data_IF_401741844873
#
_entry.id   IF_401741844873
#
_cell.length_a   1.000
_cell.length_b   1.000
_cell.length_c   1.000
_cell.angle_alpha   90.00
_cell.angle_beta   90.00
_cell.angle_gamma   90.00
#
_symmetry.space_group_name_H-M   'P 1'
#
loop_
_entity.id
_entity.type
_entity.pdbx_description
1 polymer ?
#
# COMPACT_ATOMS: atom_id res chain seq x y z
N UNK A 1 -25.84 35.21 -12.68
CA UNK A 1 -24.61 34.53 -13.41
C UNK A 1 -24.62 34.27 -14.76
N UNK A 2 -23.99 35.26 -15.63
CA UNK A 2 -24.79 36.13 -16.79
C UNK A 2 -24.30 34.67 -17.49
N UNK A 3 -24.92 33.78 -18.34
CA UNK A 3 -25.04 33.10 -19.41
C UNK A 3 -24.82 33.87 -20.43
N UNK A 4 -24.44 34.98 -20.84
CA UNK A 4 -24.23 35.63 -22.06
C UNK A 4 -22.06 35.24 -22.30
N UNK A 5 -21.63 35.50 -20.95
CA UNK A 5 -20.43 34.68 -21.14
C UNK A 5 -19.93 33.69 -22.01
N UNK A 6 -20.81 32.85 -21.69
CA UNK A 6 -20.63 31.14 -21.86
C UNK A 6 -20.69 31.27 -23.57
N UNK A 7 -21.47 31.67 -24.45
CA UNK A 7 -21.54 31.95 -25.71
C UNK A 7 -20.34 32.31 -26.98
N UNK A 8 -19.74 33.14 -26.27
CA UNK A 8 -18.13 33.36 -27.14
C UNK A 8 -17.02 32.74 -26.76
N UNK A 9 -16.77 31.27 -25.84
CA UNK A 9 -15.58 30.52 -25.80
C UNK A 9 -15.64 29.69 -27.17
N UNK A 10 -14.53 29.56 -27.46
CA UNK A 10 -14.05 28.69 -28.38
C UNK A 10 -14.13 27.09 -27.72
N UNK A 11 -14.70 26.14 -28.49
CA UNK A 11 -14.61 24.67 -28.24
C UNK A 11 -12.78 24.23 -27.26
N UNK A 12 -11.91 24.77 -27.69
CA UNK A 12 -11.08 24.79 -26.99
C UNK A 12 -10.92 25.26 -25.69
N UNK A 13 -11.19 26.84 -25.25
CA UNK A 13 -11.31 27.45 -24.31
C UNK A 13 -12.29 26.52 -23.33
N UNK A 14 -13.37 25.68 -23.78
CA UNK A 14 -14.16 25.26 -22.96
C UNK A 14 -13.89 24.03 -22.12
N UNK A 15 -12.44 22.81 -23.26
CA UNK A 15 -11.83 22.39 -23.08
C UNK A 15 -11.06 22.21 -21.88
N UNK A 16 -10.12 23.79 -22.15
CA UNK A 16 -9.31 23.95 -21.10
C UNK A 16 -9.83 24.49 -19.85
N UNK A 17 -11.12 25.04 -19.93
CA UNK A 17 -11.45 25.53 -18.38
C UNK A 17 -12.02 24.36 -17.97
N UNK A 18 -11.89 23.12 -18.49
CA UNK A 18 -12.64 21.67 -17.82
C UNK A 18 -11.45 21.22 -17.35
N UNK A 19 -10.38 21.19 -18.20
CA UNK A 19 -9.16 21.11 -17.75
C UNK A 19 -8.68 21.57 -16.18
N UNK A 20 -8.91 22.14 -16.43
CA UNK A 20 -7.79 23.12 -15.19
C UNK A 20 -9.38 22.97 -14.10
N UNK A 21 -10.64 23.27 -13.99
CA UNK A 21 -11.19 22.93 -13.27
C UNK A 21 -11.27 21.62 -12.35
N UNK A 22 -11.29 20.47 -13.25
CA UNK A 22 -10.56 19.35 -12.96
C UNK A 22 -9.25 18.65 -12.22
N UNK A 23 -8.62 19.46 -12.52
CA UNK A 23 -6.97 19.79 -11.79
C UNK A 23 -7.14 20.20 -10.54
N UNK A 24 -7.89 21.85 -10.86
CA UNK A 24 -8.10 22.18 -9.55
C UNK A 24 -8.78 21.48 -8.04
N UNK A 25 -9.81 20.90 -8.78
CA UNK A 25 -10.87 19.89 -7.78
C UNK A 25 -9.68 18.58 -7.33
N UNK A 26 -8.76 18.44 -8.30
CA UNK A 26 -8.29 17.03 -8.04
C UNK A 26 -7.30 17.79 -7.00
N UNK A 27 -6.58 18.80 -6.72
CA UNK A 27 -5.53 19.43 -6.27
C UNK A 27 -6.34 19.65 -4.58
N UNK A 28 -7.43 19.95 -4.72
CA UNK A 28 -8.64 20.18 -3.54
C UNK A 28 -8.44 19.02 -2.59
N UNK A 29 -8.94 18.13 -3.41
CA UNK A 29 -9.61 16.85 -3.10
C UNK A 29 -8.18 16.06 -2.31
N UNK A 30 -6.95 16.28 -3.43
CA UNK A 30 -5.65 15.69 -2.59
C UNK A 30 -5.24 16.83 -1.10
N UNK A 31 -5.77 17.74 -0.91
CA UNK A 31 -5.40 18.19 0.04
C UNK A 31 -6.63 17.92 1.31
N UNK A 32 -7.65 17.50 1.30
CA UNK A 32 -8.40 17.54 2.15
C UNK A 32 -8.29 15.91 2.42
N UNK A 33 -8.27 15.07 1.48
CA UNK A 33 -8.19 13.49 1.29
C UNK A 33 -6.83 12.86 1.82
N UNK A 34 -5.78 13.57 1.73
CA UNK A 34 -4.51 12.89 1.01
C UNK A 34 -4.06 12.39 -0.56
N UNK A 35 -3.59 11.80 -0.77
CA UNK A 35 -3.19 11.29 -1.94
C UNK A 35 -4.30 10.50 -2.15
N UNK A 36 -4.66 10.62 -3.25
CA UNK A 36 -5.15 9.71 -3.66
C UNK A 36 -4.73 8.52 -5.06
N UNK A 37 -3.30 8.63 -5.86
CA UNK A 37 -2.62 8.24 -6.52
C UNK A 37 -1.60 7.49 -5.76
N UNK A 38 -0.69 6.56 -5.65
CA UNK A 38 0.12 6.05 -5.24
C UNK A 38 1.34 4.83 -6.32
N UNK A 39 2.32 5.30 -6.48
CA UNK A 39 3.49 4.77 -7.17
C UNK A 39 4.41 4.15 -6.83
N UNK A 40 3.99 2.33 -6.80
CA UNK A 40 5.51 1.88 -6.47
C UNK A 40 6.55 1.24 -7.07
N UNK A 41 7.47 1.63 -6.92
CA UNK A 41 8.84 1.25 -8.06
C UNK A 41 9.52 -0.09 -7.53
N UNK A 42 9.58 -0.35 -6.66
CA UNK A 42 10.29 -1.34 -6.00
C UNK A 42 9.26 -2.75 -6.01
N UNK A 43 10.14 -3.68 -6.29
CA UNK A 43 9.97 -5.30 -6.39
C UNK A 43 9.43 -5.92 -5.62
N UNK A 44 9.11 -5.57 -4.51
CA UNK A 44 7.88 -6.17 -2.93
C UNK A 44 6.97 -6.53 -3.24
N UNK A 45 6.07 -5.12 -4.27
CA UNK A 45 5.40 -5.88 -4.59
C UNK A 45 4.32 -5.11 -6.24
N UNK A 46 4.18 -5.81 -7.04
CA UNK A 46 3.85 -5.49 -8.42
C UNK A 46 4.23 -3.66 -8.74
N UNK A 47 5.28 -3.79 -9.32
CA UNK A 47 5.47 -2.13 -9.77
C UNK A 47 4.15 -1.59 -10.79
N UNK A 48 3.99 -0.42 -10.21
CA UNK A 48 3.05 0.36 -10.99
C UNK A 48 2.31 1.33 -9.99
N UNK A 49 1.10 1.99 -10.95
CA UNK A 49 0.39 2.87 -10.25
C UNK A 49 -0.95 2.43 -9.33
N UNK A 50 -1.42 2.99 -8.21
CA UNK A 50 -2.23 2.23 -6.99
C UNK A 50 -3.02 3.23 -6.76
N UNK A 51 -4.25 3.14 -6.91
CA UNK A 51 -5.67 4.06 -6.58
C UNK A 51 -6.15 3.68 -5.12
N UNK A 52 -5.99 5.04 -4.10
CA UNK A 52 -6.77 4.98 -2.79
C UNK A 52 -8.10 4.57 -3.08
N UNK A 53 -8.78 3.88 -2.24
CA UNK A 53 -10.15 3.45 -2.64
C UNK A 53 -10.71 3.09 -1.20
N UNK A 54 -11.95 3.40 -1.33
CA UNK A 54 -12.90 3.77 0.48
C UNK A 54 -12.96 2.15 0.32
N UNK A 55 -13.38 1.98 2.00
CA UNK A 55 -14.03 0.41 2.87
C UNK A 55 -12.79 -0.28 3.40
N UNK A 56 -13.30 -1.24 3.62
CA UNK A 56 -12.67 -2.20 5.01
C UNK A 56 -11.42 -2.98 3.38
N UNK A 57 -10.39 -3.13 4.58
CA UNK A 57 -9.73 -4.37 3.73
C UNK A 57 -9.79 -5.82 4.21
N UNK A 58 -10.03 -6.72 3.15
CA UNK A 58 -9.76 -7.87 3.04
C UNK A 58 -8.84 -8.89 2.64
N UNK A 59 -8.52 -9.95 2.75
CA UNK A 59 -7.23 -10.58 2.45
C UNK A 59 -7.28 -10.51 1.12
N UNK A 60 -6.01 -10.10 1.31
CA UNK A 60 -4.98 -10.18 -0.53
C UNK A 60 -5.59 -8.39 -0.70
N UNK A 61 -6.10 -7.99 -0.18
CA UNK A 61 -6.34 -6.18 -0.46
C UNK A 61 -4.69 -5.73 -0.64
N UNK A 62 -4.24 -4.42 -1.01
CA UNK A 62 -3.18 -3.90 -0.59
C UNK A 62 -3.53 -2.56 0.12
N UNK A 63 -2.57 -2.51 0.50
CA UNK A 63 -2.82 -1.03 1.91
C UNK A 63 -1.28 -0.23 1.94
N UNK A 64 -1.25 1.22 1.69
CA UNK A 64 -0.55 2.00 2.13
C UNK A 64 -0.52 2.29 4.12
N UNK A 65 0.64 1.57 4.41
CA UNK A 65 1.06 1.54 5.35
C UNK A 65 2.36 2.14 6.08
N UNK A 66 2.18 2.95 7.47
CA UNK A 66 3.45 3.94 8.07
C UNK A 66 3.91 2.87 8.49
N UNK A 67 5.60 2.20 8.54
CA UNK A 67 6.67 1.46 9.00
C UNK A 67 6.07 1.81 10.47
N UNK A 68 6.35 0.65 11.14
CA UNK A 68 5.98 0.65 12.47
C UNK A 68 7.69 0.85 13.30
N UNK A 69 8.46 1.32 12.49
CA UNK A 69 9.86 1.39 13.40
C UNK A 69 10.59 1.49 12.16
N UNK A 70 11.53 2.18 12.84
CA UNK A 70 12.99 2.30 11.82
C UNK A 70 13.86 1.75 11.58
N UNK A 71 14.75 1.44 10.54
CA UNK A 71 15.83 0.56 10.23
C UNK A 71 16.79 1.23 9.62
N UNK A 72 17.58 1.91 9.89
CA UNK A 72 18.56 3.25 9.77
C UNK A 72 19.30 2.20 7.92
N UNK A 73 19.83 1.19 8.69
CA UNK A 73 21.01 0.23 7.74
C UNK A 73 20.07 0.13 6.01
N UNK A 74 18.90 0.33 6.15
CA UNK A 74 18.24 0.44 4.60
C UNK A 74 17.46 1.89 4.48
N UNK A 75 17.41 2.57 5.61
CA UNK A 75 17.00 4.24 5.16
C UNK A 75 15.63 4.01 5.52
N UNK A 76 14.97 3.25 6.03
CA UNK A 76 13.42 3.13 6.71
C UNK A 76 13.17 3.79 8.02
N UNK A 77 12.82 4.75 7.97
CA UNK A 77 12.04 5.54 9.41
C UNK A 77 10.99 5.19 9.95
N UNK A 78 10.51 5.46 11.25
CA UNK A 78 9.22 5.10 11.07
C UNK A 78 8.02 6.03 10.68
N UNK A 79 7.16 5.54 10.49
CA UNK A 79 6.03 6.41 9.68
C UNK A 79 6.21 6.45 7.92
N UNK A 80 7.51 6.00 7.48
CA UNK A 80 7.63 5.78 5.85
C UNK A 80 6.37 5.08 5.19
N UNK A 81 6.10 5.43 4.10
CA UNK A 81 5.12 4.64 3.54
C UNK A 81 5.28 3.20 2.86
N UNK A 82 4.84 2.01 3.33
CA UNK A 82 5.42 0.86 2.72
C UNK A 82 4.03 0.74 2.41
N UNK A 83 3.87 -0.43 0.45
CA UNK A 83 3.25 -1.03 0.31
C UNK A 83 2.86 -2.39 0.61
N UNK A 84 1.91 -3.10 0.91
CA UNK A 84 1.88 -4.62 1.81
C UNK A 84 0.71 -4.82 1.29
N UNK A 85 0.46 -5.87 1.36
CA UNK A 85 -0.95 -7.16 0.82
C UNK A 85 -1.03 -7.70 2.42
N UNK A 86 -2.70 -7.28 2.84
CA UNK A 86 -3.34 -7.93 4.01
C UNK A 86 -3.17 -9.66 3.90
N UNK A 87 -2.66 -10.28 4.85
CA UNK A 87 -2.40 -11.44 4.57
C UNK A 87 -3.00 -12.09 5.39
N UNK A 88 -3.38 -12.14 6.95
CA UNK A 88 -4.39 -12.56 8.04
C UNK A 88 -4.89 -11.17 9.00
N UNK A 89 -6.23 -11.70 10.02
CA UNK A 89 -6.65 -10.62 10.47
C UNK A 89 -6.50 -11.41 12.03
N UNK A 90 -7.38 -10.57 12.81
CA UNK A 90 -7.59 -10.89 13.96
C UNK A 90 -8.64 -12.46 14.29
N UNK A 91 -8.44 -13.17 15.30
CA UNK A 91 -8.46 -14.54 14.86
C UNK A 91 -7.80 -15.49 14.05
N UNK A 92 -7.00 -15.02 13.12
CA UNK A 92 -6.26 -15.99 12.22
C UNK A 92 -4.99 -16.48 13.24
N UNK A 93 -4.53 -17.41 13.24
CA UNK A 93 -2.98 -17.94 13.06
C UNK A 93 -2.12 -17.79 12.11
N UNK A 94 -0.72 -17.86 12.55
CA UNK A 94 0.35 -18.09 12.16
C UNK A 94 1.47 -18.67 12.64
N UNK A 95 2.26 -19.37 11.99
CA UNK A 95 3.73 -20.19 12.81
C UNK A 95 4.79 -19.12 12.25
N UNK A 96 5.74 -18.75 13.39
CA UNK A 96 6.76 -18.49 12.48
C UNK A 96 7.93 -19.25 13.17
N UNK A 97 8.72 -19.70 12.29
CA UNK A 97 10.21 -20.57 12.44
C UNK A 97 11.40 -20.17 11.95
N UNK A 98 12.92 -20.12 12.53
CA UNK A 98 13.78 -19.44 11.72
C UNK A 98 13.48 -19.38 10.41
N UNK A 99 13.34 -19.78 9.73
CA UNK A 99 13.29 -19.33 8.42
C UNK A 99 12.10 -19.42 7.01
N UNK A 100 11.10 -18.94 8.11
CA UNK A 100 9.43 -18.92 7.61
C UNK A 100 8.31 -18.75 8.49
N UNK A 101 7.69 -17.78 8.29
CA UNK A 101 6.35 -17.46 8.56
C UNK A 101 5.27 -18.38 7.60
N UNK A 102 4.51 -19.13 8.19
CA UNK A 102 3.09 -19.92 7.67
C UNK A 102 1.94 -19.06 8.06
N UNK A 103 0.81 -18.88 7.68
CA UNK A 103 -0.37 -18.54 7.44
C UNK A 103 -1.46 -18.64 6.33
N UNK A 104 -2.43 -19.04 6.52
CA UNK A 104 -3.62 -19.34 5.92
C UNK A 104 -3.39 -20.04 4.46
N UNK A 105 -2.77 -21.25 4.56
CA UNK A 105 -2.03 -21.98 4.03
C UNK A 105 -0.71 -21.82 2.38
N UNK A 106 -0.33 -20.47 3.22
CA UNK A 106 0.68 -20.26 2.42
C UNK A 106 2.14 -19.93 3.55
N UNK A 107 3.40 -19.94 2.84
CA UNK A 107 4.66 -20.15 3.29
C UNK A 107 5.81 -18.80 2.81
N UNK A 108 5.71 -18.06 3.42
CA UNK A 108 6.91 -16.73 3.50
C UNK A 108 8.30 -17.24 4.22
N UNK A 109 9.53 -17.32 2.90
CA UNK A 109 10.71 -17.39 3.44
C UNK A 109 10.88 -15.93 4.31
N UNK A 110 11.42 -16.45 5.00
CA UNK A 110 12.25 -15.32 5.98
C UNK A 110 13.92 -15.88 6.06
N UNK A 111 14.68 -14.36 5.95
CA UNK A 111 15.40 -14.05 6.11
C UNK A 111 16.49 -13.47 7.08
N UNK A 112 17.43 -14.08 8.39
CA UNK A 112 18.04 -13.51 8.90
C UNK A 112 19.13 -12.35 8.75
N UNK A 113 18.93 -11.15 8.56
CA UNK A 113 20.00 -9.75 8.29
C UNK A 113 19.96 -9.10 10.28
N UNK A 114 21.22 -8.93 10.07
CA UNK A 114 21.75 -8.46 11.35
C UNK A 114 21.14 -7.34 12.05
N UNK A 115 20.36 -6.49 11.11
CA UNK A 115 19.90 -5.25 11.42
C UNK A 115 17.80 -5.31 11.13
N UNK A 116 17.85 -6.57 10.86
CA UNK A 116 16.43 -6.67 10.57
C UNK A 116 15.54 -7.08 11.66
N UNK A 117 14.77 -6.71 12.74
CA UNK A 117 13.99 -7.20 13.50
C UNK A 117 13.21 -8.98 13.40
N UNK A 118 13.23 -9.43 14.39
CA UNK A 118 13.22 -10.76 14.54
C UNK A 118 12.26 -11.46 15.31
N UNK A 119 11.07 -11.90 14.61
CA UNK A 119 9.98 -12.47 16.01
C UNK A 119 10.45 -14.14 16.23
N UNK A 120 10.70 -14.46 17.93
CA UNK A 120 10.81 -15.72 17.91
C UNK A 120 9.98 -17.19 17.27
N UNK A 121 10.63 -18.29 17.02
CA UNK A 121 9.81 -19.52 16.95
C UNK A 121 8.64 -19.40 17.28
N UNK A 122 7.44 -19.95 17.35
CA UNK A 122 6.33 -20.26 17.47
C UNK A 122 4.80 -19.91 16.99
N UNK A 123 4.12 -20.47 17.34
CA UNK A 123 2.64 -19.89 16.90
C UNK A 123 1.90 -19.15 17.42
N UNK A 124 1.49 -18.11 16.97
CA UNK A 124 0.90 -16.74 17.45
C UNK A 124 -0.33 -16.40 16.56
N UNK A 125 -1.42 -16.09 17.44
CA UNK A 125 -2.76 -15.85 17.08
C UNK A 125 -2.31 -14.15 16.70
N UNK A 126 -2.64 -13.16 15.48
CA UNK A 126 -2.82 -12.36 15.25
C UNK A 126 -3.87 -11.36 16.02
N UNK A 127 -3.61 -10.43 16.87
CA UNK A 127 -3.86 -9.78 18.21
C UNK A 127 -5.13 -8.66 17.57
N UNK A 128 -6.32 -8.92 18.16
CA UNK A 128 -7.12 -7.55 18.12
C UNK A 128 -6.49 -6.19 17.59
N UNK A 129 -7.19 -5.55 16.57
CA UNK A 129 -7.06 -4.57 16.48
C UNK A 129 -5.40 -4.31 15.41
N UNK A 130 -5.06 -5.30 15.01
CA UNK A 130 -3.74 -5.57 14.15
C UNK A 130 -3.95 -6.40 12.79
N UNK A 131 -3.49 -6.45 11.76
CA UNK A 131 -3.52 -7.15 10.79
C UNK A 131 -1.88 -7.68 10.29
N UNK A 132 -1.62 -8.69 9.46
CA UNK A 132 -0.39 -9.37 9.41
C UNK A 132 -0.51 -8.88 8.05
N UNK A 133 0.40 -8.12 7.32
CA UNK A 133 0.68 -7.58 6.02
C UNK A 133 2.09 -8.72 5.42
N UNK A 134 1.90 -9.53 4.65
CA UNK A 134 2.82 -10.54 3.96
C UNK A 134 2.91 -9.67 1.97
N UNK A 135 4.22 -9.38 1.46
CA UNK A 135 3.83 -9.38 -0.03
C UNK A 135 4.72 -10.91 -0.32
N UNK A 136 4.17 -11.00 -1.70
CA UNK A 136 4.95 -12.55 -2.56
C UNK A 136 6.43 -12.43 -2.41
N UNK A 137 6.81 -11.38 -2.87
CA UNK A 137 8.42 -11.46 -3.20
C UNK A 137 9.22 -11.65 -2.03
N UNK A 138 10.14 -12.12 -1.91
CA UNK A 138 10.99 -12.41 -0.42
C UNK A 138 11.80 -11.67 -0.02
N UNK A 139 11.88 -10.43 -0.75
CA UNK A 139 12.86 -9.17 -0.87
C UNK A 139 11.74 -8.39 0.20
N UNK A 140 10.91 -8.33 0.73
CA UNK A 140 9.77 -7.94 1.55
C UNK A 140 10.22 -7.47 2.40
N UNK A 141 10.06 -6.03 2.92
CA UNK A 141 10.21 -5.54 4.61
C UNK A 141 8.46 -5.58 4.98
N UNK A 142 8.68 -6.61 5.49
CA UNK A 142 6.77 -6.67 6.60
C UNK A 142 6.33 -7.38 7.39
N UNK A 143 5.45 -8.04 7.81
CA UNK A 143 4.93 -8.75 8.99
C UNK A 143 6.30 -10.23 9.31
N UNK A 144 6.60 -10.31 8.34
CA UNK A 144 8.26 -11.26 8.36
C UNK A 144 8.89 -10.72 9.69
N UNK A 145 9.04 -9.47 9.71
CA UNK A 145 9.99 -9.00 10.44
C UNK A 145 9.59 -7.73 11.65
N UNK A 146 8.13 -7.41 11.32
CA UNK A 146 7.59 -6.18 12.32
C UNK A 146 6.64 -7.29 12.80
N UNK A 147 6.44 -8.68 12.64
CA UNK A 147 4.96 -9.10 13.35
C UNK A 147 3.66 -8.12 12.72
N UNK A 148 2.58 -8.02 13.28
CA UNK A 148 1.27 -8.00 12.79
C UNK A 148 1.44 -6.17 13.08
N UNK A 149 0.56 -5.15 12.22
CA UNK A 149 0.83 -4.35 11.98
C UNK A 149 -0.60 -3.70 13.00
N UNK A 150 -0.18 -2.67 13.54
CA UNK A 150 -1.56 -2.16 14.17
C UNK A 150 -2.49 -1.64 13.23
N UNK A 151 -3.40 -1.63 13.41
CA UNK A 151 -4.86 -1.07 12.27
C UNK A 151 -4.90 0.41 12.08
N UNK A 152 -3.81 1.47 13.34
CA UNK A 152 -3.33 2.45 13.31
C UNK A 152 -2.48 3.12 11.80
N UNK A 153 -1.75 2.44 11.91
CA UNK A 153 -0.56 2.23 10.49
C UNK A 153 -1.52 2.22 9.37
N UNK A 154 -2.52 1.96 9.16
CA UNK A 154 -2.98 1.97 7.74
C UNK A 154 -3.45 3.15 7.08
N UNK A 155 -2.88 3.52 6.41
CA UNK A 155 -3.55 5.03 5.47
C UNK A 155 -4.36 4.93 4.69
N UNK A 156 -4.40 4.11 3.66
CA UNK A 156 -5.19 3.70 2.67
C UNK A 156 -5.47 2.13 2.42
N UNK A 157 -6.09 2.20 1.58
CA UNK A 157 -6.63 0.83 0.70
C UNK A 157 -6.30 0.99 -0.14
N UNK A 158 -6.10 0.15 -1.14
CA UNK A 158 -5.07 0.99 -2.62
C UNK A 158 -5.46 -0.55 -3.46
N UNK A 159 -5.71 -0.22 -4.69
CA UNK A 159 -6.11 -1.16 -6.01
C UNK A 159 -5.07 -0.83 -7.02
N UNK A 160 -3.99 -1.80 -7.36
CA UNK A 160 -3.45 -1.62 -8.18
C UNK A 160 -4.46 -1.04 -9.70
N UNK A 161 -4.12 -0.28 -10.33
CA UNK A 161 -4.89 0.43 -11.64
C UNK A 161 -3.33 0.30 -12.92
N UNK A 162 -2.70 0.39 -12.66
CA UNK A 162 -1.55 0.33 -13.83
C UNK A 162 -0.25 -0.64 -13.37
N UNK A 163 -0.07 -2.13 -14.13
CA UNK A 163 1.27 -2.73 -13.59
C UNK A 163 2.14 -2.40 -14.90
N UNK A 164 2.94 -1.83 -14.52
CA UNK A 164 4.19 -1.43 -15.19
C UNK A 164 4.85 -2.88 -15.98
N UNK A 165 5.25 -3.76 -15.58
CA UNK A 165 5.91 -5.42 -15.78
C UNK A 165 4.38 -5.91 -16.70
N UNK A 166 3.42 -5.62 -16.42
CA UNK A 166 2.70 -5.96 -17.81
C UNK A 166 2.42 -5.28 -19.16
N UNK A 167 2.85 -3.76 -18.76
CA UNK A 167 3.06 -3.20 -20.12
C UNK A 167 3.98 -3.78 -20.96
N UNK A 168 5.37 -3.85 -20.47
CA UNK A 168 6.77 -4.27 -21.00
C UNK A 168 6.59 -5.81 -21.21
N UNK A 169 5.66 -6.33 -20.90
CA UNK A 169 5.52 -7.74 -21.47
C UNK A 169 4.70 -7.88 -22.74
N UNK A 170 4.39 -6.60 -23.63
CA UNK A 170 3.86 -6.26 -24.41
C UNK A 170 4.51 -5.95 -26.27
N UNK A 171 5.84 -5.12 -25.67
CA UNK A 171 6.97 -4.75 -26.56
C UNK A 171 8.35 -5.59 -26.44
#
# INVERSE_FOLDING_TARGET
>A
MNYHVLKHLSKAQICMAAVLAAAAAMLTANTFFGPIFYTNRTASAPRGIYLAVPGQLSYGDYAIIASPASIPDIHIQQGDLLLKKAAAFPGDTYEMTASRLAVNGRVYPVYHLPYLPTQPAGSYAVPEGTILFLNDPVISLDSRYFGPIPQANIKKKVMLLVNYDAIHSYF
#
